data_IF_725430285521
#
_entry.id   IF_725430285521
#
_cell.length_a   1.000
_cell.length_b   1.000
_cell.length_c   1.000
_cell.angle_alpha   90.00
_cell.angle_beta   90.00
_cell.angle_gamma   90.00
#
_symmetry.space_group_name_H-M   'P 1'
#
loop_
_entity.id
_entity.type
_entity.pdbx_description
1 polymer ?
#
# COMPACT_ATOMS: atom_id res chain seq x y z
N UNK A 1 7.81 -14.29 16.27
CA UNK A 1 7.45 -13.79 15.12
C UNK A 1 7.63 -13.74 13.92
N UNK A 2 6.89 -14.22 13.18
CA UNK A 2 6.92 -14.47 11.66
C UNK A 2 7.11 -13.61 10.82
N UNK A 3 8.16 -13.47 9.96
CA UNK A 3 8.33 -12.90 8.64
C UNK A 3 8.25 -13.06 7.59
N UNK A 4 6.96 -12.69 6.53
CA UNK A 4 7.14 -13.03 5.03
C UNK A 4 8.67 -13.29 4.71
N UNK A 5 8.53 -13.67 3.47
CA UNK A 5 10.04 -14.29 2.91
C UNK A 5 10.84 -15.03 3.83
N UNK A 6 10.60 -15.15 4.77
CA UNK A 6 11.94 -16.02 5.63
C UNK A 6 13.35 -15.63 5.75
N UNK A 7 13.54 -14.78 4.98
CA UNK A 7 14.83 -13.69 5.43
C UNK A 7 15.00 -12.62 5.66
N UNK A 8 13.29 -12.26 5.82
CA UNK A 8 13.15 -10.18 5.91
C UNK A 8 13.53 -10.13 7.18
N UNK A 9 14.59 -8.59 7.11
CA UNK A 9 15.10 -8.44 8.42
C UNK A 9 13.27 -7.51 8.62
N UNK A 10 13.31 -7.19 10.38
CA UNK A 10 12.16 -6.75 10.57
C UNK A 10 11.87 -5.08 10.30
N UNK A 11 11.15 -5.12 10.38
CA UNK A 11 10.34 -3.60 10.65
C UNK A 11 9.08 -3.48 11.19
N UNK A 12 8.60 -2.21 11.23
CA UNK A 12 7.50 -1.81 11.96
C UNK A 12 5.91 -2.15 10.60
N UNK A 13 5.60 -3.06 10.38
CA UNK A 13 4.55 -3.52 9.31
C UNK A 13 3.35 -3.39 9.98
N UNK A 14 2.84 -2.59 9.22
CA UNK A 14 0.79 -2.54 9.42
C UNK A 14 -0.01 -2.67 8.77
N UNK A 15 0.15 -2.55 7.89
CA UNK A 15 -0.97 -3.24 7.05
C UNK A 15 -0.30 -4.58 5.61
N UNK A 16 -1.00 -5.20 4.88
CA UNK A 16 -1.30 -6.14 4.61
C UNK A 16 -2.12 -6.79 2.90
N UNK A 17 -1.79 -7.09 2.27
CA UNK A 17 -2.94 -7.26 0.83
C UNK A 17 -1.99 -8.50 -0.12
N UNK A 18 -3.05 -8.78 -0.69
CA UNK A 18 -2.34 -9.39 -2.36
C UNK A 18 -3.07 -9.61 -3.31
N UNK A 19 -2.50 -9.41 -4.57
CA UNK A 19 -2.73 -9.48 -6.06
C UNK A 19 -2.76 -11.04 -6.21
N UNK A 20 -3.85 -12.11 -6.26
CA UNK A 20 -3.89 -13.40 -6.26
C UNK A 20 -4.67 -13.48 -7.88
N UNK A 21 -5.07 -12.77 -8.99
CA UNK A 21 -5.37 -12.72 -10.10
C UNK A 21 -4.68 -13.89 -10.97
N UNK A 22 -3.40 -14.09 -10.87
CA UNK A 22 -2.54 -14.71 -11.46
C UNK A 22 -2.12 -16.22 -9.96
N UNK A 23 -2.97 -17.09 -9.88
CA UNK A 23 -2.83 -18.02 -8.66
C UNK A 23 -1.17 -18.66 -8.55
N UNK A 24 -0.78 -19.06 -10.24
CA UNK A 24 0.78 -19.20 -9.88
C UNK A 24 1.92 -18.46 -9.47
N UNK A 25 1.62 -17.23 -9.78
CA UNK A 25 2.41 -15.93 -9.70
C UNK A 25 1.69 -14.75 -8.72
N UNK A 26 1.11 -15.08 -7.39
CA UNK A 26 0.67 -14.11 -6.36
C UNK A 26 2.07 -12.88 -6.02
N UNK A 27 1.18 -12.03 -5.31
CA UNK A 27 1.72 -11.15 -5.00
C UNK A 27 1.17 -10.52 -4.11
N UNK A 28 2.27 -10.55 -2.69
CA UNK A 28 1.81 -9.91 -1.49
C UNK A 28 2.59 -8.56 -1.13
N UNK A 29 1.44 -7.84 -0.96
CA UNK A 29 2.28 -6.21 -0.69
C UNK A 29 2.26 -5.92 1.27
N UNK A 30 3.00 -5.16 1.49
CA UNK A 30 2.80 -4.95 2.66
C UNK A 30 3.29 -3.38 2.86
N UNK A 31 2.96 -2.67 4.46
CA UNK A 31 3.63 -1.44 4.45
C UNK A 31 4.39 -1.71 5.58
N UNK A 32 5.15 -0.68 5.59
CA UNK A 32 5.66 -0.03 7.10
C UNK A 32 6.22 1.39 7.16
N UNK A 33 4.89 1.52 8.66
CA UNK A 33 5.10 2.78 9.25
C UNK A 33 6.42 3.15 9.90
N UNK A 34 6.99 4.02 8.99
CA UNK A 34 8.40 4.41 9.33
C UNK A 34 8.21 5.62 8.21
N UNK A 35 9.46 6.94 9.11
CA UNK A 35 9.35 7.99 7.99
C UNK A 35 9.89 7.40 6.67
N UNK A 36 10.70 6.48 6.27
CA UNK A 36 11.59 5.77 4.96
C UNK A 36 10.98 4.85 5.05
N UNK A 37 10.09 4.07 5.70
CA UNK A 37 9.70 2.96 5.63
C UNK A 37 9.00 2.39 3.84
N UNK A 38 9.89 1.58 3.28
CA UNK A 38 9.38 1.52 2.17
C UNK A 38 8.27 -0.04 1.66
N UNK A 39 7.01 0.30 0.94
CA UNK A 39 6.49 -0.62 0.70
C UNK A 39 6.88 -1.84 -0.09
N UNK A 40 6.75 -3.21 0.07
CA UNK A 40 7.38 -4.46 -0.08
C UNK A 40 6.40 -5.11 -1.03
N UNK A 41 6.94 -6.03 -1.95
CA UNK A 41 6.00 -6.63 -2.34
C UNK A 41 7.16 -8.28 -2.00
N UNK A 42 6.63 -9.19 -1.83
CA UNK A 42 6.81 -10.73 -2.17
C UNK A 42 5.83 -11.42 -3.08
N UNK A 43 7.04 -12.50 -3.54
CA UNK A 43 6.50 -12.99 -4.87
C UNK A 43 7.33 -14.59 -4.03
N UNK A 44 6.52 -15.60 -3.99
CA UNK A 44 7.08 -17.23 -3.38
C UNK A 44 7.69 -17.62 -4.71
N UNK A 45 8.98 -18.81 -4.47
CA UNK A 45 9.39 -18.90 -5.73
C UNK A 45 8.72 -20.51 -5.79
N UNK A 46 8.11 -20.82 -5.02
CA UNK A 46 6.94 -21.82 -5.18
C UNK A 46 5.58 -22.12 -4.97
N UNK A 47 4.90 -21.63 -5.35
CA UNK A 47 3.65 -20.62 -5.05
C UNK A 47 2.49 -22.50 -4.72
N UNK A 48 2.04 -22.33 -3.06
CA UNK A 48 1.50 -23.72 -2.80
C UNK A 48 0.14 -23.18 -2.00
N UNK A 49 -1.00 -23.01 -2.68
CA UNK A 49 -1.94 -22.85 -1.86
C UNK A 49 -3.15 -23.77 -0.83
N UNK A 50 -2.78 -25.20 -0.91
CA UNK A 50 -2.86 -25.99 0.27
C UNK A 50 -2.14 -25.92 1.28
N UNK A 51 -0.93 -25.05 0.61
CA UNK A 51 -0.20 -24.73 2.27
C UNK A 51 0.29 -23.31 2.15
N UNK A 52 -0.67 -22.16 2.23
CA UNK A 52 -0.28 -20.95 2.22
C UNK A 52 0.68 -20.59 3.56
N UNK A 53 0.77 -20.79 4.60
CA UNK A 53 1.92 -20.61 5.47
C UNK A 53 3.16 -21.01 5.12
N UNK A 54 3.67 -21.80 4.57
CA UNK A 54 4.46 -22.58 4.24
C UNK A 54 4.57 -21.63 3.05
N UNK A 55 3.84 -21.39 2.17
CA UNK A 55 4.12 -20.59 1.11
C UNK A 55 5.23 -18.63 1.06
N UNK A 56 4.06 -18.15 2.47
CA UNK A 56 4.37 -16.96 2.66
C UNK A 56 5.35 -17.24 3.83
N UNK A 57 6.32 -18.27 4.43
CA UNK A 57 7.39 -18.30 4.88
C UNK A 57 8.35 -18.96 4.38
N UNK A 58 8.02 -18.60 3.31
CA UNK A 58 9.26 -20.06 2.50
C UNK A 58 9.84 -18.87 1.56
N UNK A 59 10.91 -19.44 0.82
CA UNK A 59 11.77 -18.84 -0.24
C UNK A 59 10.80 -18.01 -0.84
N UNK A 60 11.18 -17.09 -1.82
CA UNK A 60 10.81 -16.03 -2.23
C UNK A 60 11.33 -14.49 -2.62
N UNK A 61 11.19 -13.55 -3.94
CA UNK A 61 11.72 -12.70 -4.12
C UNK A 61 11.24 -11.55 -3.04
N UNK A 62 12.09 -10.36 -2.47
CA UNK A 62 11.24 -9.57 -2.08
C UNK A 62 11.76 -8.22 -2.74
N UNK A 63 11.25 -7.40 -3.29
CA UNK A 63 11.45 -5.96 -3.81
C UNK A 63 10.35 -4.92 -2.98
N UNK A 64 11.40 -3.80 -3.31
CA UNK A 64 10.62 -2.56 -2.77
C UNK A 64 10.21 -1.65 -4.07
N UNK A 65 9.32 -0.77 -3.50
CA UNK A 65 8.72 0.13 -4.36
C UNK A 65 9.58 1.32 -4.93
N UNK A 66 9.85 1.47 -6.11
CA UNK A 66 10.47 2.81 -6.28
C UNK A 66 9.31 3.53 -7.11
N UNK A 67 8.81 4.93 -6.57
CA UNK A 67 8.18 6.01 -7.52
C UNK A 67 9.19 7.09 -7.96
N UNK A 68 8.57 7.12 -9.86
CA UNK A 68 9.65 8.44 -10.58
C UNK A 68 8.25 8.95 -10.45
N UNK A 69 8.63 10.47 -10.57
CA UNK A 69 7.23 11.40 -10.71
C UNK A 69 7.37 12.12 -12.41
N UNK A 70 6.32 11.89 -12.74
CA UNK A 70 6.20 12.60 -14.27
C UNK A 70 5.42 13.83 -14.50
N UNK A 71 5.44 14.71 -13.55
CA UNK A 71 4.90 15.87 -12.95
C UNK A 71 5.69 16.46 -12.18
N UNK A 72 5.42 18.12 -12.35
CA UNK A 72 6.31 19.01 -11.03
C UNK A 72 5.83 19.28 -9.76
N UNK A 73 4.65 18.45 -9.64
CA UNK A 73 3.83 18.51 -8.58
C UNK A 73 3.83 16.96 -7.85
N UNK A 74 4.59 15.90 -8.08
CA UNK A 74 4.62 14.91 -7.85
C UNK A 74 3.16 13.64 -7.63
N UNK A 75 2.28 14.48 -8.74
CA UNK A 75 0.81 13.30 -8.77
C UNK A 75 0.55 12.69 -9.21
N UNK A 76 1.41 12.06 -10.32
CA UNK A 76 1.43 10.66 -10.97
C UNK A 76 2.79 10.74 -11.56
N UNK A 77 2.54 9.59 -11.89
CA UNK A 77 4.23 8.95 -12.85
C UNK A 77 4.05 7.27 -13.22
N UNK A 78 5.58 7.18 -13.14
CA UNK A 78 5.34 5.71 -13.40
C UNK A 78 6.22 4.89 -11.77
N UNK A 79 6.22 3.38 -11.59
CA UNK A 79 6.67 3.07 -10.77
C UNK A 79 7.60 1.23 -11.00
N UNK A 80 8.95 1.29 -10.43
CA UNK A 80 9.12 0.02 -10.75
C UNK A 80 9.43 -0.53 -9.44
N UNK A 81 10.23 -2.29 -9.51
CA UNK A 81 10.32 -2.83 -8.25
C UNK A 81 11.80 -2.95 -8.01
N UNK A 82 12.42 -2.72 -6.94
CA UNK A 82 13.97 -3.15 -6.68
C UNK A 82 14.09 -3.79 -5.16
N UNK A 83 15.41 -4.53 -5.56
CA UNK A 83 15.91 -5.07 -4.46
C UNK A 83 16.92 -4.43 -3.78
N UNK A 84 17.11 -3.29 -4.11
CA UNK A 84 17.88 -2.02 -3.41
C UNK A 84 17.33 -1.43 -2.15
N UNK A 85 16.83 -1.77 -1.06
CA UNK A 85 16.10 -1.34 0.29
C UNK A 85 16.47 0.15 0.49
N UNK A 86 17.77 0.41 -0.18
CA UNK A 86 18.34 1.98 0.44
C UNK A 86 17.48 2.79 -0.59
N UNK A 87 17.59 2.86 -1.51
CA UNK A 87 17.41 3.32 -2.72
C UNK A 87 15.93 3.08 -2.39
N UNK A 88 14.66 2.56 -1.98
CA UNK A 88 13.51 2.65 -1.70
C UNK A 88 13.22 2.98 -0.64
N UNK A 89 14.20 3.25 0.26
CA UNK A 89 13.99 3.94 1.52
C UNK A 89 14.07 5.40 1.22
N UNK A 90 14.72 6.13 0.31
CA UNK A 90 14.92 7.39 0.40
C UNK A 90 13.48 7.83 -0.50
N UNK A 91 12.81 7.06 -1.81
CA UNK A 91 11.81 7.41 -2.53
C UNK A 91 10.54 7.36 -1.71
N UNK A 92 10.40 6.17 -0.37
CA UNK A 92 9.39 6.05 0.87
C UNK A 92 9.51 7.45 1.55
N UNK A 93 10.61 8.28 2.21
CA UNK A 93 11.02 9.00 2.35
C UNK A 93 10.34 10.76 1.76
N UNK A 94 10.57 10.62 0.64
CA UNK A 94 9.96 11.90 -0.24
C UNK A 94 8.79 11.53 -0.53
N UNK A 95 8.17 10.68 -1.17
CA UNK A 95 6.39 10.56 -1.56
C UNK A 95 5.72 9.85 -0.60
N UNK A 96 6.03 9.17 -0.32
CA UNK A 96 4.78 7.87 1.11
C UNK A 96 5.55 8.02 2.85
N UNK A 97 5.82 8.93 3.29
CA UNK A 97 6.44 8.38 4.60
C UNK A 97 5.35 8.06 5.66
N UNK A 98 6.01 6.67 6.21
CA UNK A 98 5.01 6.67 7.23
C UNK A 98 3.64 6.19 6.27
N UNK A 99 3.49 4.88 5.91
CA UNK A 99 2.79 4.32 5.03
C UNK A 99 1.81 3.13 6.14
N UNK A 100 0.65 3.20 5.76
CA UNK A 100 -0.09 2.84 6.41
C UNK A 100 -1.34 1.37 6.02
N UNK A 101 -2.27 1.74 5.54
CA UNK A 101 -3.56 0.93 5.25
C UNK A 101 -2.70 0.34 3.72
N UNK A 102 -3.40 -0.70 3.43
CA UNK A 102 -3.59 -1.45 1.64
C UNK A 102 -4.19 -2.37 1.80
N UNK A 103 -4.79 -1.60 -0.01
CA UNK A 103 -5.75 -2.72 -0.52
C UNK A 103 -5.22 -2.93 -1.82
N UNK A 104 -5.67 -4.39 -2.38
CA UNK A 104 -5.45 -4.81 -3.90
C UNK A 104 -6.51 -5.23 -4.14
N UNK A 105 -6.94 -4.75 -5.27
CA UNK A 105 -8.26 -4.87 -6.03
C UNK A 105 -8.63 -4.35 -7.36
N UNK A 106 -9.31 -5.77 -8.01
CA UNK A 106 -8.58 -5.87 -9.91
C UNK A 106 -7.72 -5.37 -10.89
N UNK A 107 -6.50 -5.31 -10.42
CA UNK A 107 -5.32 -4.74 -10.90
C UNK A 107 -4.89 -3.52 -10.56
N UNK A 108 -5.19 -2.60 -9.42
CA UNK A 108 -5.10 -1.30 -8.80
C UNK A 108 -4.23 -2.04 -7.29
N UNK A 109 -3.20 -1.18 -7.07
CA UNK A 109 -3.04 -1.28 -5.39
C UNK A 109 -2.93 -0.03 -4.63
N UNK A 110 -4.07 0.24 -3.67
CA UNK A 110 -3.65 0.96 -2.98
C UNK A 110 -3.28 1.41 -1.99
N UNK A 111 -2.52 2.39 -1.49
CA UNK A 111 -2.41 2.61 -0.07
C UNK A 111 -2.14 4.11 0.54
N UNK A 112 -2.18 3.95 1.96
CA UNK A 112 -2.17 5.48 2.09
C UNK A 112 -0.68 5.98 3.03
N UNK A 113 -0.51 7.17 3.40
CA UNK A 113 0.77 7.87 3.54
C UNK A 113 0.14 8.85 4.75
N UNK A 114 0.14 8.41 6.04
CA UNK A 114 0.04 8.70 7.03
C UNK A 114 0.61 10.57 7.05
N UNK A 115 1.93 10.36 6.99
CA UNK A 115 2.45 11.75 6.89
C UNK A 115 2.36 12.53 5.83
N UNK A 116 2.10 12.52 4.79
CA UNK A 116 1.86 13.05 3.40
C UNK A 116 0.75 13.52 3.29
N UNK A 117 -0.20 12.46 3.83
CA UNK A 117 -1.81 12.77 3.63
C UNK A 117 -2.51 12.49 2.32
N UNK A 118 -1.79 11.69 1.67
CA UNK A 118 -2.25 11.72 0.04
C UNK A 118 -2.53 9.51 0.31
N UNK A 119 -3.30 9.33 -0.62
CA UNK A 119 -3.92 7.85 -1.26
C UNK A 119 -2.94 7.94 -1.98
N UNK A 120 -2.54 6.74 -2.34
CA UNK A 120 -1.54 6.08 -3.68
C UNK A 120 -2.51 5.49 -4.32
N UNK A 121 -2.57 5.30 -5.82
CA UNK A 121 -3.18 4.06 -6.47
C UNK A 121 -2.35 3.78 -7.32
N UNK A 122 -1.54 2.61 -7.08
CA UNK A 122 -0.97 1.95 -8.22
C UNK A 122 -1.81 1.13 -9.58
N UNK A 123 -1.45 0.99 -10.79
CA UNK A 123 -2.14 0.41 -11.99
C UNK A 123 -0.56 -0.77 -11.89
N UNK A 124 -1.49 -2.13 -11.62
CA UNK A 124 -0.36 -2.92 -11.63
C UNK A 124 -0.08 -3.55 -12.74
N UNK A 125 -0.92 -3.38 -13.68
CA UNK A 125 -0.24 -3.76 -15.14
C UNK A 125 0.42 -2.64 -15.97
N UNK A 126 -0.25 -1.27 -16.09
CA UNK A 126 0.57 -0.51 -16.78
C UNK A 126 1.71 0.22 -16.24
N UNK A 127 1.74 0.36 -14.55
CA UNK A 127 3.33 0.46 -14.23
C UNK A 127 3.08 2.30 -13.49
N UNK A 128 1.97 2.35 -13.76
CA UNK A 128 1.78 4.14 -13.29
C UNK A 128 1.29 4.24 -12.03
N UNK A 129 1.40 5.25 -11.66
CA UNK A 129 0.90 5.74 -10.55
C UNK A 129 0.38 7.19 -10.56
N UNK A 130 -1.16 7.63 -9.64
CA UNK A 130 -1.56 8.32 -9.10
C UNK A 130 -1.45 8.83 -7.40
N UNK A 131 -1.66 9.86 -6.84
CA UNK A 131 -1.96 10.32 -5.58
C UNK A 131 -2.83 10.96 -5.45
N UNK A 132 -3.69 11.26 -4.47
CA UNK A 132 -4.67 11.77 -4.10
C UNK A 132 -4.88 12.66 -2.84
N UNK A 133 -4.91 13.73 -2.54
CA UNK A 133 -5.46 14.45 -1.17
C UNK A 133 -6.26 13.55 -0.14
N UNK A 134 -6.00 13.27 0.76
CA UNK A 134 -7.21 12.76 1.81
C UNK A 134 -6.99 14.07 2.61
N UNK A 135 -6.83 15.25 2.41
CA UNK A 135 -7.45 16.30 3.33
C UNK A 135 -8.29 17.27 2.45
N UNK A 136 -9.69 16.80 2.25
CA UNK A 136 -10.12 17.82 1.58
C UNK A 136 -11.93 17.04 2.69
N UNK A 137 -12.56 18.41 2.46
CA UNK A 137 -14.26 18.67 2.70
C UNK A 137 -14.25 18.51 4.57
N UNK A 138 -14.64 16.64 4.98
CA UNK A 138 -14.51 16.99 6.00
C UNK A 138 -13.79 15.76 6.55
N UNK A 139 -12.45 15.37 5.60
CA UNK A 139 -11.30 15.06 6.12
C UNK A 139 -10.12 15.98 6.35
N UNK A 140 -10.02 15.72 7.60
CA UNK A 140 -8.54 16.86 8.08
C UNK A 140 -7.05 16.06 8.89
N UNK A 141 -7.70 14.56 9.37
CA UNK A 141 -6.63 13.83 9.91
C UNK A 141 -5.96 13.42 9.20
N UNK A 142 -4.87 12.40 9.85
CA UNK A 142 -3.99 11.13 9.31
C UNK A 142 -4.78 10.32 8.68
N UNK A 143 -4.33 9.43 7.46
CA UNK A 143 -5.39 8.35 6.91
C UNK A 143 -4.61 7.20 7.14
N UNK A 144 -5.36 5.99 7.95
CA UNK A 144 -4.82 4.80 8.64
C UNK A 144 -4.79 3.68 8.05
N UNK A 145 -6.42 2.94 7.96
CA UNK A 145 -6.61 2.23 7.55
C UNK A 145 -7.02 1.89 6.40
N UNK A 146 -7.32 0.56 5.23
CA UNK A 146 -7.93 0.77 3.94
C UNK A 146 -8.28 -0.58 4.00
N UNK A 147 -9.69 -0.61 3.44
CA UNK A 147 -10.15 -1.76 3.71
C UNK A 147 -11.43 -2.14 2.63
N UNK A 148 -12.10 -2.70 1.93
CA UNK A 148 -13.11 -2.82 1.21
C UNK A 148 -14.55 -4.02 1.85
N UNK A 149 -15.71 -3.85 1.60
CA UNK A 149 -16.66 -4.88 2.44
C UNK A 149 -16.89 -5.99 1.34
N UNK A 150 -16.86 -6.57 1.65
CA UNK A 150 -17.24 -8.46 0.63
C UNK A 150 -18.78 -7.81 0.07
N UNK A 151 -18.71 -7.58 -1.32
CA UNK A 151 -20.01 -7.34 -2.11
C UNK A 151 -19.86 -6.13 -2.31
N UNK A 152 -18.94 -5.08 -1.91
CA UNK A 152 -19.21 -3.77 -2.10
C UNK A 152 -17.88 -3.48 -3.13
N UNK A 153 -17.71 -4.08 -3.73
CA UNK A 153 -15.99 -3.97 -4.50
C UNK A 153 -15.71 -2.71 -5.01
N UNK A 154 -16.72 -2.04 -5.64
CA UNK A 154 -17.03 -0.54 -6.02
C UNK A 154 -16.29 0.61 -4.95
N UNK A 155 -16.40 0.07 -3.36
CA UNK A 155 -15.98 1.06 -2.46
C UNK A 155 -15.32 0.64 -1.29
N UNK A 156 -14.19 2.07 -1.56
CA UNK A 156 -12.90 1.73 -0.55
C UNK A 156 -13.22 2.87 0.42
N UNK A 157 -13.46 2.04 1.66
CA UNK A 157 -13.01 2.67 3.08
C UNK A 157 -11.93 2.67 3.98
N UNK A 158 -11.52 3.94 3.94
CA UNK A 158 -10.55 4.34 4.93
C UNK A 158 -10.61 5.08 6.43
N UNK A 159 -9.76 4.71 7.21
CA UNK A 159 -10.08 5.69 8.47
C UNK A 159 -9.16 6.73 8.91
N UNK A 160 -9.63 7.49 9.59
CA UNK A 160 -8.56 8.93 10.06
C UNK A 160 -8.46 8.84 11.29
N UNK A 161 -7.36 8.85 11.71
CA UNK A 161 -6.69 9.35 13.57
C UNK A 161 -6.70 10.49 13.40
N UNK A 162 -7.72 11.13 14.11
CA UNK A 162 -7.82 13.19 14.32
C UNK A 162 -7.06 12.79 15.94
N UNK A 163 -6.62 13.73 15.99
CA UNK A 163 -6.34 14.04 17.44
C UNK A 163 -7.45 15.80 17.96
N UNK A 164 -8.28 15.04 18.65
CA UNK A 164 -9.23 15.78 19.56
C UNK A 164 -8.77 15.43 20.86
N UNK A 165 -8.65 16.47 21.45
CA UNK A 165 -8.37 16.55 22.96
C UNK A 165 -8.49 14.51 24.02
N UNK A 166 -7.40 13.97 23.88
CA UNK A 166 -7.17 12.82 24.34
C UNK A 166 -8.17 11.53 23.57
N UNK A 167 -9.20 11.81 23.00
CA UNK A 167 -9.62 10.52 22.19
C UNK A 167 -9.77 10.33 21.01
N UNK A 168 -9.05 9.43 21.09
CA UNK A 168 -9.09 8.57 19.00
C UNK A 168 -10.21 8.58 18.63
N UNK A 169 -10.55 9.14 17.76
CA UNK A 169 -11.68 8.77 17.18
C UNK A 169 -11.57 8.48 15.23
N UNK A 170 -11.80 7.01 15.29
CA UNK A 170 -11.68 6.47 14.44
C UNK A 170 -13.03 6.28 13.67
N UNK A 171 -13.07 7.47 12.12
CA UNK A 171 -13.88 7.93 11.33
C UNK A 171 -13.28 7.24 10.43
N UNK A 172 -15.03 6.46 9.64
CA UNK A 172 -14.71 5.27 8.50
C UNK A 172 -15.19 6.10 7.22
N UNK A 173 -14.84 6.70 5.84
CA UNK A 173 -15.09 7.32 5.13
C UNK A 173 -15.11 6.23 4.24
N UNK A 174 -16.03 6.60 2.76
CA UNK A 174 -16.81 5.81 1.66
C UNK A 174 -15.87 6.86 0.79
N UNK A 175 -14.98 6.46 0.24
CA UNK A 175 -14.20 6.81 -1.61
C UNK A 175 -14.96 5.71 -2.41
N UNK A 176 -16.27 6.53 -3.16
CA UNK A 176 -16.94 5.61 -4.66
C UNK A 176 -15.95 5.79 -5.81
N UNK A 177 -14.95 4.94 -6.47
CA UNK A 177 -14.05 5.07 -7.27
C UNK A 177 -14.75 5.16 -9.00
N UNK A 178 -15.77 5.34 -9.12
CA UNK A 178 -16.79 5.61 -10.03
C UNK A 178 -16.80 6.61 -10.31
N UNK A 179 -16.13 7.90 -10.73
CA UNK A 179 -16.34 8.59 -11.34
C UNK A 179 -14.62 9.27 -12.16
N UNK A 180 -14.30 9.09 -13.15
CA UNK A 180 -13.05 10.21 -13.94
C UNK A 180 -13.40 11.36 -13.51
N UNK A 181 -12.55 12.44 -13.74
CA UNK A 181 -12.68 13.62 -13.33
C UNK A 181 -13.29 14.17 -14.70
N UNK A 182 -14.61 15.15 -14.22
CA UNK A 182 -14.90 15.83 -15.50
C UNK A 182 -14.12 16.93 -15.91
#
# INVERSE_FOLDING_TARGET
>A
MTVLGGNNTGGRFESFTYDVRDKADPRFYYTEDRPDGPLRRFRPTSPDWNRPHEMLHGMGDIEFLLLDASVADNSTGTYSWTKNKTLAQATAAEFFPGSEGIDAYEGSLYFVSKKAKFMYVLDLDGNTWERRSTVSGVFDGSPDQLTRLVGEQEILYYTEVSQMENEFYKLTFILSYNNPPL
#
